data_IF_577104585575
#
_entry.id   IF_577104585575
#
_cell.length_a   1.000
_cell.length_b   1.000
_cell.length_c   1.000
_cell.angle_alpha   90.00
_cell.angle_beta   90.00
_cell.angle_gamma   90.00
#
_symmetry.space_group_name_H-M   'P 1'
#
loop_
_entity.id
_entity.type
_entity.pdbx_description
1 polymer ?
#
# COMPACT_ATOMS: atom_id res chain seq x y z
N UNK A 1 12.08 4.29 -13.07
CA UNK A 1 10.80 3.52 -13.58
C UNK A 1 10.13 3.74 -12.24
N UNK A 2 8.23 3.88 -11.86
CA UNK A 2 7.72 3.87 -10.62
C UNK A 2 7.19 2.35 -10.25
N UNK A 3 7.85 2.64 -9.11
CA UNK A 3 7.46 1.37 -8.43
C UNK A 3 6.96 0.87 -7.19
N UNK A 4 6.24 -0.02 -6.35
CA UNK A 4 6.35 0.16 -4.82
C UNK A 4 6.46 -1.16 -4.17
N UNK A 5 7.61 -1.16 -3.27
CA UNK A 5 7.74 -2.58 -2.98
C UNK A 5 6.77 -3.02 -1.82
N UNK A 6 5.95 -3.62 -2.31
CA UNK A 6 4.84 -4.12 -1.96
C UNK A 6 5.13 -5.50 -0.92
N UNK A 7 6.12 -6.43 -1.09
CA UNK A 7 6.60 -7.91 -0.95
C UNK A 7 5.43 -8.93 -1.12
N UNK A 8 4.93 -8.70 -2.23
CA UNK A 8 4.03 -9.91 -2.93
C UNK A 8 2.48 -10.04 -1.40
N UNK A 9 2.31 -8.79 -0.57
CA UNK A 9 1.31 -9.11 0.03
C UNK A 9 -0.13 -8.20 -0.57
N UNK A 10 -0.11 -7.71 -1.69
CA UNK A 10 -0.70 -7.39 -2.82
C UNK A 10 -1.15 -7.75 -3.91
N UNK A 11 -1.60 -7.77 -4.78
CA UNK A 11 -2.15 -8.14 -6.44
C UNK A 11 -1.11 -7.00 -7.44
N UNK A 12 -0.99 -6.27 -6.96
CA UNK A 12 -0.80 -4.71 -7.58
C UNK A 12 -0.01 -5.51 -8.60
N UNK A 13 1.27 -6.05 -8.45
CA UNK A 13 2.16 -6.13 -9.41
C UNK A 13 1.80 -7.29 -10.35
N UNK A 14 1.08 -8.19 -9.86
CA UNK A 14 0.60 -9.12 -11.08
C UNK A 14 -0.24 -8.59 -12.16
N UNK A 15 -1.11 -7.59 -11.52
CA UNK A 15 -1.82 -6.59 -12.28
C UNK A 15 -1.33 -5.82 -13.07
N UNK A 16 -0.29 -5.41 -12.85
CA UNK A 16 1.38 -4.69 -13.50
C UNK A 16 1.21 -5.59 -14.46
N UNK A 17 1.92 -6.43 -14.37
CA UNK A 17 2.05 -7.27 -15.43
C UNK A 17 1.48 -7.57 -16.60
N UNK A 18 0.20 -8.05 -16.09
CA UNK A 18 -0.69 -8.26 -16.92
C UNK A 18 -1.00 -7.49 -17.95
N UNK A 19 -1.58 -6.03 -17.32
CA UNK A 19 -1.77 -4.57 -17.65
C UNK A 19 -0.88 -4.22 -18.73
N UNK A 20 0.77 -4.11 -18.24
CA UNK A 20 2.24 -4.13 -19.20
C UNK A 20 1.47 -4.97 -20.31
N UNK A 21 1.61 -6.05 -20.44
CA UNK A 21 1.34 -7.33 -21.19
C UNK A 21 0.73 -6.42 -22.32
N UNK A 22 -0.57 -6.91 -21.76
CA UNK A 22 -1.78 -6.22 -22.66
C UNK A 22 -1.73 -4.91 -23.88
N UNK A 23 -1.15 -3.66 -22.92
CA UNK A 23 -0.76 -2.37 -23.14
C UNK A 23 0.57 -3.02 -24.58
N UNK A 24 1.11 -3.13 -24.38
CA UNK A 24 2.27 -3.42 -25.01
C UNK A 24 1.39 -4.40 -26.35
N UNK A 25 1.10 -5.59 -26.05
CA UNK A 25 0.21 -6.19 -26.95
C UNK A 25 -0.92 -5.26 -27.93
N UNK A 26 -1.27 -4.45 -27.86
CA UNK A 26 -2.21 -3.59 -28.15
C UNK A 26 -1.83 -2.47 -28.75
N UNK A 27 -0.21 -2.01 -28.33
CA UNK A 27 0.25 -0.89 -28.94
C UNK A 27 -0.52 0.38 -28.73
N UNK A 28 -1.51 -0.06 -27.82
CA UNK A 28 -2.50 1.54 -27.33
C UNK A 28 -1.85 1.81 -25.59
N UNK A 29 -0.47 1.80 -25.66
CA UNK A 29 -0.09 2.15 -24.12
C UNK A 29 -0.74 3.26 -23.01
N UNK A 30 -1.35 4.17 -23.57
CA UNK A 30 -2.38 5.00 -22.81
C UNK A 30 -3.69 4.25 -22.29
N UNK A 31 -4.23 3.98 -23.32
CA UNK A 31 -5.69 3.37 -23.32
C UNK A 31 -5.78 1.93 -22.74
N UNK A 32 -4.84 1.57 -22.21
CA UNK A 32 -5.00 0.48 -21.09
C UNK A 32 -4.16 0.91 -19.87
N UNK A 33 -4.59 0.25 -18.62
CA UNK A 33 -4.61 1.35 -17.41
C UNK A 33 -3.29 0.62 -17.22
N UNK A 34 -2.46 1.26 -16.60
CA UNK A 34 -0.88 0.03 -15.96
C UNK A 34 -0.37 1.15 -15.28
N UNK A 35 0.73 0.71 -14.52
CA UNK A 35 1.50 1.34 -13.24
C UNK A 35 1.36 2.92 -13.72
N UNK A 36 2.05 3.22 -14.65
CA UNK A 36 2.02 4.97 -15.14
C UNK A 36 0.92 5.79 -14.66
N UNK A 37 -0.43 4.89 -15.53
CA UNK A 37 -1.65 5.35 -14.54
C UNK A 37 -1.59 5.38 -13.25
N UNK A 38 -1.27 4.60 -12.38
CA UNK A 38 -1.54 4.16 -11.09
C UNK A 38 -0.74 5.66 -10.46
N UNK A 39 0.87 5.85 -11.11
CA UNK A 39 0.99 7.20 -10.53
C UNK A 39 0.47 8.77 -10.72
N UNK A 40 0.11 8.84 -11.93
CA UNK A 40 -0.84 9.76 -12.07
C UNK A 40 -1.88 10.20 -11.07
N UNK A 41 -2.49 8.63 -10.68
CA UNK A 41 -3.78 8.61 -10.12
C UNK A 41 -3.15 9.12 -8.52
N UNK A 42 -2.31 8.58 -7.99
CA UNK A 42 -1.56 8.94 -6.81
C UNK A 42 -1.28 10.12 -6.78
N UNK A 43 -0.33 11.08 -7.63
CA UNK A 43 -0.08 12.57 -7.90
C UNK A 43 -1.21 13.16 -8.03
N UNK A 44 -2.53 13.02 -8.35
CA UNK A 44 -3.23 13.66 -8.42
C UNK A 44 -4.23 13.57 -6.90
N UNK A 45 -4.23 12.39 -6.39
CA UNK A 45 -4.99 12.48 -5.18
C UNK A 45 -3.80 13.35 -4.45
N UNK A 46 -2.52 13.62 -4.32
CA UNK A 46 -1.74 14.05 -3.52
C UNK A 46 -1.98 15.46 -3.75
N UNK A 47 -2.18 16.03 -5.27
CA UNK A 47 -2.56 17.66 -4.89
C UNK A 47 -3.73 17.83 -4.86
N UNK A 48 -4.99 17.18 -4.83
CA UNK A 48 -6.02 17.51 -5.36
C UNK A 48 -7.05 17.39 -3.85
N UNK A 49 -6.48 16.15 -3.16
CA UNK A 49 -7.22 15.44 -2.15
C UNK A 49 -7.87 14.11 -2.24
N UNK A 50 -7.61 13.65 -1.17
CA UNK A 50 -8.51 12.16 -1.26
C UNK A 50 -10.05 12.29 -2.21
N UNK A 51 -10.67 11.09 -2.76
CA UNK A 51 -11.85 10.88 -3.43
C UNK A 51 -11.90 11.99 -4.20
N UNK A 52 -11.50 13.33 -4.60
CA UNK A 52 -11.44 14.02 -5.08
C UNK A 52 -11.45 13.96 -6.87
N UNK A 53 -11.85 13.41 -7.03
CA UNK A 53 -11.77 12.36 -8.35
C UNK A 53 -12.63 13.11 -9.73
N UNK A 54 -13.12 14.09 -9.55
CA UNK A 54 -14.04 15.13 -10.49
C UNK A 54 -12.77 16.34 -10.69
N UNK A 55 -12.02 16.68 -9.94
CA UNK A 55 -10.92 17.32 -9.76
C UNK A 55 -9.29 17.23 -10.59
N UNK A 56 -9.35 15.83 -9.80
CA UNK A 56 -8.06 15.43 -10.77
C UNK A 56 -8.71 15.00 -12.38
N UNK A 57 -9.91 14.18 -12.38
CA UNK A 57 -9.86 14.05 -14.23
C UNK A 57 -10.32 15.79 -14.56
N UNK A 58 -10.36 16.34 -14.23
CA UNK A 58 -10.81 17.99 -14.99
C UNK A 58 -9.07 18.44 -15.09
N UNK A 59 -8.76 18.33 -14.73
CA UNK A 59 -6.64 18.49 -14.54
C UNK A 59 -6.18 18.04 -15.57
N UNK A 60 -5.76 19.26 -17.04
CA UNK A 60 -5.41 18.51 -18.14
C UNK A 60 -3.82 18.26 -17.46
N UNK A 61 -2.98 18.14 -16.20
CA UNK A 61 -1.83 17.56 -16.10
C UNK A 61 -2.23 16.15 -15.31
N UNK A 62 -3.40 15.60 -15.04
CA UNK A 62 -3.80 14.26 -14.84
C UNK A 62 -4.58 13.53 -15.86
N UNK A 63 -4.36 14.34 -16.92
CA UNK A 63 -4.99 13.94 -18.06
C UNK A 63 -5.19 12.31 -18.64
N UNK A 64 -4.23 11.57 -18.20
CA UNK A 64 -3.90 10.47 -18.55
C UNK A 64 -4.73 9.27 -18.21
N UNK A 65 -5.08 9.99 -16.75
CA UNK A 65 -6.29 9.13 -16.06
C UNK A 65 -7.28 8.73 -16.79
N UNK A 66 -7.82 9.53 -17.62
CA UNK A 66 -8.77 9.54 -18.23
C UNK A 66 -9.09 8.92 -19.85
N UNK A 67 -7.69 8.52 -20.29
CA UNK A 67 -7.65 8.11 -21.20
C UNK A 67 -8.22 6.46 -21.83
N UNK A 68 -7.82 5.32 -20.49
CA UNK A 68 -8.92 4.30 -20.55
C UNK A 68 -9.99 4.03 -20.50
N UNK A 69 -10.83 5.20 -20.65
CA UNK A 69 -12.05 5.39 -20.38
C UNK A 69 -12.83 5.74 -21.61
N UNK A 70 -12.10 6.58 -22.52
CA UNK A 70 -12.28 7.19 -23.86
C UNK A 70 -13.48 6.62 -24.51
N UNK A 71 -12.92 5.36 -24.50
CA UNK A 71 -13.87 4.64 -25.92
C UNK A 71 -15.24 4.13 -25.15
N UNK A 72 -15.23 4.56 -23.60
CA UNK A 72 -17.21 4.11 -23.14
C UNK A 72 -17.89 5.56 -22.72
N UNK A 73 -16.82 6.63 -22.92
CA UNK A 73 -17.42 7.75 -22.71
C UNK A 73 -19.37 7.95 -23.34
N UNK A 74 -19.53 7.20 -24.15
CA UNK A 74 -20.96 7.08 -24.77
C UNK A 74 -22.02 6.34 -23.82
N UNK A 75 -21.19 5.73 -22.93
CA UNK A 75 -22.26 4.69 -22.25
C UNK A 75 -22.57 5.52 -21.40
N UNK A 76 -24.32 4.87 -21.04
CA UNK A 76 -24.93 5.41 -19.65
C UNK A 76 -24.23 4.92 -18.53
N UNK A 77 -24.22 5.02 -17.28
CA UNK A 77 -23.50 5.61 -16.03
C UNK A 77 -22.08 5.40 -16.41
N UNK A 78 -21.03 6.46 -17.35
CA UNK A 78 -20.24 5.98 -17.33
C UNK A 78 -19.23 6.83 -16.05
N UNK A 79 -19.57 7.95 -16.00
CA UNK A 79 -19.22 8.58 -14.56
C UNK A 79 -18.71 7.57 -13.18
N UNK A 80 -19.57 6.90 -12.88
CA UNK A 80 -20.17 6.31 -11.94
C UNK A 80 -19.18 4.76 -12.46
N UNK A 81 -19.12 4.11 -13.28
CA UNK A 81 -18.16 3.35 -13.91
C UNK A 81 -16.52 3.72 -13.59
N UNK A 82 -16.12 4.60 -14.11
CA UNK A 82 -15.25 5.65 -13.88
C UNK A 82 -14.56 5.89 -12.41
N UNK A 83 -15.39 6.36 -11.95
CA UNK A 83 -15.19 6.74 -10.21
C UNK A 83 -15.23 5.39 -9.55
N UNK A 84 -15.76 4.34 -9.64
CA UNK A 84 -15.63 3.01 -9.00
C UNK A 84 -14.69 2.39 -9.63
N UNK A 85 -14.11 2.67 -10.49
CA UNK A 85 -12.64 1.63 -10.59
C UNK A 85 -11.84 2.73 -10.13
N UNK A 86 -11.74 3.73 -10.03
CA UNK A 86 -10.48 4.74 -9.66
C UNK A 86 -10.78 4.40 -8.00
N UNK A 87 -11.73 4.08 -7.43
CA UNK A 87 -11.61 3.95 -5.97
C UNK A 87 -11.26 2.74 -5.98
N UNK A 88 -11.65 1.87 -6.06
CA UNK A 88 -11.00 0.37 -6.34
C UNK A 88 -9.14 -0.01 -6.37
N UNK A 89 -8.67 1.05 -7.76
CA UNK A 89 -7.75 1.12 -7.82
C UNK A 89 -6.95 1.89 -6.55
N UNK A 90 -7.43 3.13 -6.58
CA UNK A 90 -6.41 3.54 -5.17
C UNK A 90 -6.72 2.83 -4.01
N UNK A 91 -7.80 2.02 -3.56
CA UNK A 91 -7.04 1.19 -2.33
C UNK A 91 -6.65 0.30 -2.57
N UNK A 92 -6.04 -0.41 -3.56
CA UNK A 92 -5.36 -1.23 -3.96
C UNK A 92 -3.77 -0.67 -3.40
N UNK A 93 -3.71 0.50 -3.95
CA UNK A 93 -2.22 1.34 -4.30
C UNK A 93 -2.08 2.12 -2.74
N UNK A 94 -3.29 2.14 -2.33
CA UNK A 94 -3.63 2.39 -0.60
C UNK A 94 -2.69 1.26 0.17
N UNK A 95 -3.13 0.01 0.09
CA UNK A 95 -2.91 -1.47 0.31
C UNK A 95 -1.38 -1.22 0.40
N UNK A 96 -0.60 -1.47 -0.61
CA UNK A 96 0.34 -1.12 -1.26
C UNK A 96 1.55 -0.31 -0.72
N UNK A 97 1.30 1.09 -0.50
CA UNK A 97 1.72 2.20 -0.16
C UNK A 97 1.87 1.46 1.51
N UNK A 98 0.85 1.35 2.56
CA UNK A 98 0.70 1.13 3.73
C UNK A 98 1.91 0.07 3.82
N UNK A 99 1.76 -1.43 3.21
CA UNK A 99 2.79 -2.53 3.01
C UNK A 99 4.14 -2.12 3.36
N UNK A 100 4.54 -0.98 2.30
CA UNK A 100 5.73 -0.59 2.11
C UNK A 100 6.63 0.12 3.08
N UNK A 101 5.58 0.68 3.31
CA UNK A 101 5.83 1.64 4.47
C UNK A 101 6.43 0.63 5.68
N UNK A 102 5.56 -0.45 6.17
CA UNK A 102 5.66 -1.34 7.27
C UNK A 102 6.86 -2.13 6.86
N UNK A 103 7.72 -2.22 5.53
CA UNK A 103 8.62 -2.92 5.50
C UNK A 103 9.57 -2.18 5.72
N UNK A 104 9.76 -0.77 5.19
CA UNK A 104 10.68 0.00 5.12
C UNK A 104 11.11 0.25 6.91
N UNK A 105 9.77 0.14 7.69
CA UNK A 105 10.18 0.15 9.17
C UNK A 105 10.07 -0.61 9.93
N UNK A 106 10.00 -1.96 9.49
CA UNK A 106 10.82 -3.27 9.83
C UNK A 106 11.81 -3.41 9.95
N UNK A 107 12.47 -3.14 8.76
CA UNK A 107 13.59 -3.02 8.45
C UNK A 107 14.55 -1.53 9.18
N UNK A 108 14.03 -0.69 9.31
CA UNK A 108 14.92 0.64 10.08
C UNK A 108 15.05 0.43 11.34
N UNK A 109 14.15 -0.76 11.72
CA UNK A 109 13.78 -1.00 13.53
C UNK A 109 15.00 -2.62 13.60
N UNK A 110 15.09 -3.09 12.65
CA UNK A 110 15.85 -4.53 12.50
C UNK A 110 15.01 -5.62 13.11
N UNK A 111 14.27 -5.37 12.85
CA UNK A 111 12.78 -6.15 12.96
C UNK A 111 12.79 -7.65 12.48
N UNK A 112 13.40 -8.69 13.40
CA UNK A 112 13.61 -10.46 12.69
C UNK A 112 12.87 -10.93 13.09
N UNK A 113 12.06 -11.70 12.00
CA UNK A 113 10.48 -12.65 12.61
C UNK A 113 11.25 -13.95 13.25
N UNK A 114 10.91 -14.24 13.94
CA UNK A 114 11.30 -15.59 14.42
C UNK A 114 10.72 -17.20 14.13
N UNK A 115 12.26 -17.58 12.64
CA UNK A 115 11.76 -18.61 11.98
C UNK A 115 10.92 -19.84 12.72
N UNK A 116 11.02 -19.77 13.71
CA UNK A 116 10.02 -20.83 14.82
C UNK A 116 8.27 -20.66 14.66
N UNK A 117 8.39 -19.65 14.21
CA UNK A 117 6.98 -18.91 14.47
C UNK A 117 6.10 -19.94 13.28
N UNK A 118 4.78 -20.93 13.65
CA UNK A 118 4.41 -21.34 12.83
C UNK A 118 3.81 -21.41 11.70
N UNK A 119 3.39 -19.52 11.52
CA UNK A 119 3.37 -19.28 9.71
C UNK A 119 4.76 -19.42 9.10
N UNK A 120 5.81 -18.87 9.50
CA UNK A 120 7.24 -18.84 9.22
C UNK A 120 7.30 -20.33 8.51
N UNK A 121 7.10 -21.27 9.47
CA UNK A 121 7.70 -22.80 8.68
C UNK A 121 6.49 -23.11 7.96
N UNK A 122 5.09 -22.65 7.91
CA UNK A 122 4.36 -23.01 6.67
C UNK A 122 4.73 -22.23 5.30
N UNK A 123 5.16 -21.06 5.62
CA UNK A 123 5.58 -20.28 3.90
C UNK A 123 6.93 -20.98 3.51
N UNK A 124 7.84 -21.75 4.69
CA UNK A 124 8.88 -22.31 4.69
C UNK A 124 8.81 -23.35 3.63
N UNK A 125 7.68 -24.26 3.94
CA UNK A 125 7.47 -25.36 3.46
C UNK A 125 6.70 -25.31 2.23
N UNK A 126 5.79 -23.89 1.92
CA UNK A 126 5.19 -23.45 0.49
C UNK A 126 6.17 -23.22 -0.75
N UNK A 127 7.33 -22.67 -0.39
CA UNK A 127 8.69 -22.43 -1.21
C UNK A 127 9.29 -23.47 -1.75
N UNK A 128 9.27 -24.58 -0.56
CA UNK A 128 9.76 -26.04 -0.51
C UNK A 128 8.96 -26.83 -2.01
N UNK A 129 7.58 -26.79 -1.89
CA UNK A 129 6.86 -27.72 -2.46
C UNK A 129 6.92 -26.62 -3.81
N UNK A 130 6.96 -25.06 -4.15
CA UNK A 130 7.40 -24.79 -5.65
C UNK A 130 8.37 -24.97 -6.06
N UNK A 131 9.26 -25.05 -4.90
CA UNK A 131 10.94 -25.14 -5.78
C UNK A 131 10.59 -26.62 -5.83
N UNK A 132 9.89 -27.53 -5.03
CA UNK A 132 10.51 -29.25 -5.90
C UNK A 132 9.21 -29.39 -7.41
N UNK A 133 8.16 -28.61 -6.88
CA UNK A 133 7.10 -29.10 -8.33
C UNK A 133 8.01 -28.33 -9.71
N UNK A 134 8.36 -26.97 -9.51
CA UNK A 134 8.94 -26.49 -10.71
C UNK A 134 9.96 -27.35 -11.20
N UNK A 135 11.62 -27.51 -10.30
CA UNK A 135 12.79 -27.90 -10.43
C UNK A 135 12.64 -29.23 -11.01
N UNK A 136 10.72 -30.04 -10.78
CA UNK A 136 11.25 -31.29 -11.52
C UNK A 136 9.74 -31.15 -12.69
N UNK A 137 9.43 -30.37 -13.07
CA UNK A 137 8.29 -30.08 -13.82
C UNK A 137 8.38 -31.23 -15.45
N UNK A 138 9.84 -31.41 -15.62
CA UNK A 138 10.13 -32.07 -17.06
C UNK A 138 9.86 -33.26 -16.37
N UNK A 139 10.09 -33.74 -15.65
CA UNK A 139 10.59 -35.32 -14.97
C UNK A 139 9.33 -36.62 -15.49
N UNK A 140 7.87 -35.51 -15.12
CA UNK A 140 6.58 -36.15 -16.15
C UNK A 140 6.79 -36.73 -17.31
N UNK A 141 7.48 -35.78 -18.15
CA UNK A 141 7.78 -36.05 -19.79
C UNK A 141 8.43 -37.14 -19.87
N UNK A 142 9.37 -37.03 -19.56
CA UNK A 142 10.62 -38.10 -19.87
C UNK A 142 10.31 -39.29 -18.84
N UNK A 143 9.59 -39.34 -17.80
CA UNK A 143 8.70 -41.39 -17.16
C UNK A 143 8.11 -41.21 -18.54
N UNK A 144 7.16 -40.71 -18.57
CA UNK A 144 6.14 -41.19 -19.72
C UNK A 144 6.80 -41.46 -21.25
N UNK A 145 8.17 -40.86 -21.70
CA UNK A 145 8.54 -41.19 -22.74
C UNK A 145 8.96 -42.68 -22.23
N UNK A 146 9.43 -43.66 -21.10
CA UNK A 146 9.95 -44.79 -20.83
C UNK A 146 11.13 -44.65 -20.01
N UNK A 147 11.25 -43.69 -19.85
CA UNK A 147 12.91 -43.65 -18.86
C UNK A 147 12.90 -44.05 -17.84
N UNK A 148 12.94 -44.90 -17.11
CA UNK A 148 12.76 -45.84 -15.65
C UNK A 148 13.75 -45.02 -14.77
N UNK A 149 14.63 -44.84 -15.14
CA UNK A 149 15.08 -43.70 -13.94
C UNK A 149 14.07 -41.77 -13.37
N UNK A 150 13.87 -41.52 -14.53
CA UNK A 150 12.66 -40.56 -14.56
C UNK A 150 11.88 -40.66 -14.24
N UNK A 151 11.14 -42.07 -14.14
CA UNK A 151 10.19 -42.53 -13.18
C UNK A 151 10.65 -42.92 -12.32
N UNK A 152 11.69 -43.86 -11.40
CA UNK A 152 12.03 -43.66 -9.88
C UNK A 152 12.32 -42.36 -9.61
N UNK A 153 12.56 -41.45 -9.82
CA UNK A 153 12.66 -40.27 -9.38
C UNK A 153 11.30 -39.46 -9.24
N UNK A 154 10.60 -39.21 -10.22
CA UNK A 154 8.99 -38.94 -10.44
C UNK A 154 8.25 -39.53 -9.17
N UNK A 155 8.36 -41.03 -8.50
CA UNK A 155 7.87 -41.45 -7.70
C UNK A 155 8.32 -40.89 -6.32
N UNK A 156 9.43 -40.31 -6.03
CA UNK A 156 9.91 -39.95 -4.95
C UNK A 156 10.16 -38.56 -4.99
N UNK A 157 9.83 -37.56 -5.92
CA UNK A 157 9.39 -36.54 -5.72
C UNK A 157 7.68 -36.31 -5.21
N UNK A 158 7.23 -37.19 -6.01
CA UNK A 158 5.56 -36.86 -5.41
C UNK A 158 5.63 -37.39 -3.88
N UNK A 159 6.11 -38.60 -3.91
CA UNK A 159 5.79 -39.09 -2.20
C UNK A 159 6.42 -37.90 -1.23
N UNK A 160 7.25 -37.13 -1.80
CA UNK A 160 8.20 -36.33 -1.23
C UNK A 160 7.10 -35.00 -0.90
N UNK A 161 6.60 -34.63 -1.98
CA UNK A 161 5.43 -33.87 -2.02
C UNK A 161 3.94 -34.06 -1.00
N UNK A 162 4.08 -35.22 -0.99
CA UNK A 162 2.28 -36.12 0.14
C UNK A 162 3.07 -35.61 1.41
N UNK A 163 4.20 -35.82 1.30
CA UNK A 163 4.57 -35.86 2.84
C UNK A 163 4.69 -34.29 3.38
N UNK A 164 4.95 -33.51 2.60
CA UNK A 164 5.09 -32.02 2.57
C UNK A 164 3.86 -31.27 2.84
N UNK A 165 2.75 -31.64 2.18
CA UNK A 165 1.38 -31.36 2.18
C UNK A 165 0.58 -31.93 2.74
N UNK A 166 1.35 -32.98 3.99
CA UNK A 166 0.71 -33.52 4.80
C UNK A 166 0.93 -32.86 6.03
N UNK A 167 2.52 -32.22 5.95
CA UNK A 167 3.28 -31.05 7.58
C UNK A 167 1.99 -29.87 6.87
N UNK A 168 2.42 -29.44 6.01
CA UNK A 168 1.09 -28.31 5.44
C UNK A 168 -0.01 -28.38 6.30
N UNK A 169 -0.58 -29.41 6.24
CA UNK A 169 -2.33 -29.38 6.28
C UNK A 169 -1.98 -29.43 7.97
N UNK A 170 -1.02 -30.19 8.40
CA UNK A 170 -1.12 -29.82 9.81
C UNK A 170 -0.74 -28.83 10.54
N UNK A 171 0.38 -28.10 10.00
CA UNK A 171 0.15 -26.49 10.16
C UNK A 171 -0.67 -25.15 10.21
N UNK A 172 -1.69 -25.28 8.65
CA UNK A 172 -2.95 -24.81 9.24
C UNK A 172 -3.86 -25.28 9.75
N UNK A 173 -3.84 -26.42 10.57
CA UNK A 173 -5.13 -27.35 11.21
C UNK A 173 -4.06 -26.05 12.70
N UNK A 174 -3.16 -25.75 13.02
CA UNK A 174 -3.02 -25.24 14.13
C UNK A 174 -2.79 -24.07 14.30
N UNK A 175 -2.77 -23.00 13.26
CA UNK A 175 -2.44 -21.69 12.64
C UNK A 175 -3.48 -21.01 13.47
N UNK A 176 -4.92 -20.95 13.15
CA UNK A 176 -5.59 -20.33 13.75
C UNK A 176 -5.56 -20.21 15.45
N UNK A 177 -5.32 -21.32 16.03
CA UNK A 177 -5.04 -21.03 17.09
C UNK A 177 -3.92 -20.47 17.34
N UNK A 178 -2.53 -20.07 17.40
CA UNK A 178 -1.80 -19.38 17.50
C UNK A 178 -1.85 -17.99 16.91
N UNK A 179 -2.78 -17.99 15.58
CA UNK A 179 -2.93 -16.25 15.06
C UNK A 179 -4.20 -15.98 16.82
N UNK A 180 -4.58 -16.21 17.02
CA UNK A 180 -6.02 -16.30 18.11
C UNK A 180 -5.29 -15.20 19.20
N UNK A 181 -3.72 -15.81 19.16
CA UNK A 181 -3.67 -14.90 20.54
C UNK A 181 -2.78 -14.07 20.45
N UNK A 182 -2.27 -13.21 19.04
CA UNK A 182 -2.13 -12.32 18.75
C UNK A 182 -2.64 -11.10 18.95
N UNK A 183 -2.46 -10.10 19.79
CA UNK A 183 -3.08 -8.87 20.37
C UNK A 183 -3.61 -8.27 19.07
N UNK A 184 -5.21 -8.05 19.44
CA UNK A 184 -5.42 -6.55 18.15
C UNK A 184 -4.34 -5.57 18.10
N UNK A 185 -4.25 -4.92 17.20
CA UNK A 185 -3.51 -3.60 16.45
C UNK A 185 -3.59 -2.55 17.51
N UNK A 186 -4.77 -2.43 17.80
CA UNK A 186 -4.67 -1.37 18.66
C UNK A 186 -4.65 -1.70 20.01
N UNK A 187 -4.42 -2.69 20.52
CA UNK A 187 -4.15 -3.33 21.99
C UNK A 187 -2.08 -3.24 21.83
N UNK A 188 -2.07 -3.88 20.84
CA UNK A 188 -0.31 -3.51 20.81
C UNK A 188 -0.01 -1.99 20.50
N UNK A 189 -0.45 -1.58 19.94
CA UNK A 189 -0.57 -0.09 20.00
C UNK A 189 -0.43 1.06 20.94
N UNK A 190 -1.44 0.60 22.03
CA UNK A 190 -1.70 0.94 23.00
C UNK A 190 -2.90 1.93 22.93
N UNK A 191 -3.87 2.20 21.11
CA UNK A 191 -4.24 2.97 21.05
C UNK A 191 -5.83 2.50 21.18
N UNK A 192 -5.84 3.34 22.85
CA UNK A 192 -7.51 3.56 23.68
C UNK A 192 -8.31 4.82 22.35
N UNK A 193 -9.24 4.50 22.26
CA UNK A 193 -10.33 5.88 21.97
C UNK A 193 -9.95 6.81 22.83
N UNK A 194 -10.25 6.22 24.32
CA UNK A 194 -10.01 7.41 24.82
C UNK A 194 -7.78 8.45 24.62
N UNK A 195 -7.34 7.39 24.71
CA UNK A 195 -6.09 7.74 24.30
C UNK A 195 -5.47 8.75 23.50
N UNK A 196 -6.47 8.60 22.21
CA UNK A 196 -6.55 8.91 20.89
C UNK A 196 -7.32 10.31 20.85
N UNK A 197 -8.63 10.33 22.11
CA UNK A 197 -9.62 11.57 21.59
C UNK A 197 -8.52 12.52 22.57
N UNK A 198 -7.65 12.33 23.39
CA UNK A 198 -7.16 12.79 24.56
C UNK A 198 -6.12 13.64 23.86
N UNK A 199 -4.98 13.12 23.40
CA UNK A 199 -4.20 13.22 22.25
C UNK A 199 -4.60 14.66 21.36
N UNK A 200 -6.24 14.35 21.07
CA UNK A 200 -6.81 15.24 19.96
C UNK A 200 -7.45 16.35 20.54
N UNK A 201 -7.83 15.97 21.87
CA UNK A 201 -8.33 17.15 22.50
C UNK A 201 -7.28 18.25 22.83
N UNK A 202 -6.16 17.65 23.44
CA UNK A 202 -5.18 18.48 24.21
C UNK A 202 -4.03 19.10 23.04
N UNK A 203 -4.20 18.83 21.75
CA UNK A 203 -3.57 19.43 20.84
C UNK A 203 -3.58 21.04 21.15
N UNK A 204 -3.80 21.58 22.11
CA UNK A 204 -4.16 23.37 22.46
C UNK A 204 -2.79 23.45 23.31
N UNK A 205 -2.38 23.04 23.77
CA UNK A 205 -1.24 23.61 25.19
C UNK A 205 -0.20 22.97 25.49
N UNK A 206 0.75 21.80 24.18
CA UNK A 206 1.60 21.63 24.45
C UNK A 206 2.84 21.98 23.70
N UNK A 207 3.74 23.54 24.17
CA UNK A 207 4.67 23.38 23.54
C UNK A 207 5.99 22.98 24.21
N UNK A 208 6.00 21.62 23.16
CA UNK A 208 7.34 20.97 23.51
C UNK A 208 8.41 21.75 22.98
N UNK A 209 8.96 22.27 24.43
CA UNK A 209 10.53 22.36 24.19
C UNK A 209 11.02 21.40 23.23
N UNK A 210 11.96 22.08 22.07
CA UNK A 210 13.06 21.02 21.72
C UNK A 210 13.89 20.70 22.47
N UNK A 211 14.27 19.38 21.82
CA UNK A 211 15.66 18.81 22.87
C UNK A 211 16.67 19.69 22.86
N UNK A 212 17.61 20.11 23.91
CA UNK A 212 18.72 20.99 23.59
C UNK A 212 19.56 20.31 22.24
N UNK A 213 19.75 21.03 20.85
CA UNK A 213 20.48 21.05 20.10
C UNK A 213 22.08 21.75 20.58
N UNK A 214 22.91 20.45 20.06
CA UNK A 214 24.55 20.72 20.35
C UNK A 214 24.68 22.37 19.82
N UNK A 215 25.28 23.34 19.84
CA UNK A 215 25.26 24.83 18.80
C UNK A 215 26.44 23.90 18.09
N UNK A 216 26.52 23.62 16.76
CA UNK A 216 27.81 23.75 15.74
C UNK A 216 28.36 25.00 15.15
N UNK A 217 29.22 25.06 15.03
CA UNK A 217 30.32 26.76 15.09
C UNK A 217 29.61 27.63 14.15
N UNK A 218 28.36 27.57 13.72
CA UNK A 218 27.73 29.24 12.77
C UNK A 218 26.74 29.36 13.20
N UNK A 219 26.63 30.81 14.16
CA UNK A 219 26.12 31.61 14.73
C UNK A 219 26.03 33.04 14.34
N UNK A 220 24.85 33.53 14.20
CA UNK A 220 24.52 34.72 13.81
C UNK A 220 23.07 35.82 14.34
N UNK A 221 22.76 36.73 14.48
CA UNK A 221 21.56 36.67 15.70
C UNK A 221 20.21 36.96 15.16
N UNK A 222 19.80 37.14 16.18
CA UNK A 222 18.16 37.28 16.29
C UNK A 222 18.15 39.13 16.19
N UNK A 223 16.83 38.71 16.07
CA UNK A 223 15.63 40.30 16.34
C UNK A 223 14.51 40.39 15.78
N UNK A 224 13.95 40.78 17.21
CA UNK A 224 12.14 40.57 17.58
C UNK A 224 11.33 39.99 16.50
N UNK A 225 10.33 40.37 16.65
CA UNK A 225 9.48 40.79 17.74
C UNK A 225 8.00 40.08 18.01
N UNK A 226 7.32 40.61 19.38
CA UNK A 226 5.98 39.56 20.25
C UNK A 226 4.52 39.69 19.15
N UNK A 227 3.59 39.64 20.30
CA UNK A 227 2.48 38.45 19.72
C UNK A 227 0.78 39.31 19.63
N UNK A 228 0.08 38.81 19.08
CA UNK A 228 -1.47 39.14 19.30
C UNK A 228 -2.57 38.00 19.78
N UNK A 229 -3.61 37.73 20.50
CA UNK A 229 -4.97 36.70 20.94
C UNK A 229 -5.80 37.59 20.83
N UNK A 230 -7.38 36.98 21.52
CA UNK A 230 -8.25 36.41 19.88
C UNK A 230 -9.40 37.38 20.13
N UNK A 231 -10.38 36.32 18.85
CA UNK A 231 -11.67 36.53 19.49
C UNK A 231 -12.45 35.95 17.96
N UNK A 232 -13.65 35.15 18.30
CA UNK A 232 -14.67 34.44 17.09
C UNK A 232 -15.80 35.07 17.24
N UNK A 233 -17.10 34.51 16.75
CA UNK A 233 -17.04 33.37 16.11
C UNK A 233 -18.50 33.51 14.90
N UNK A 234 -18.27 32.73 13.85
CA UNK A 234 -19.77 32.78 12.93
C UNK A 234 -20.31 31.22 12.57
N UNK A 235 -21.11 30.70 12.87
CA UNK A 235 -22.02 29.49 12.53
C UNK A 235 -22.70 29.95 10.90
N UNK A 236 -22.71 28.53 10.11
CA UNK A 236 -23.99 27.91 9.35
C UNK A 236 -23.97 26.30 8.95
N UNK A 237 -25.13 26.52 9.24
CA UNK A 237 -25.83 25.27 9.41
C UNK A 237 -25.94 24.68 7.91
N UNK A 238 -25.57 22.95 7.93
CA UNK A 238 -26.69 21.95 6.70
C UNK A 238 -25.93 21.27 6.94
N UNK A 239 -25.79 19.58 6.83
CA UNK A 239 -27.71 19.25 6.62
C UNK A 239 -26.93 17.60 6.47
N UNK A 240 -27.85 17.04 7.12
CA UNK A 240 -26.99 15.25 7.99
C UNK A 240 -27.13 14.40 6.95
N UNK A 241 -26.16 13.12 6.76
CA UNK A 241 -26.49 11.86 6.23
C UNK A 241 -25.97 11.04 7.41
N UNK A 242 -26.64 10.23 7.33
CA UNK A 242 -26.69 9.15 8.43
C UNK A 242 -25.87 7.80 8.00
N UNK A 243 -24.52 7.41 8.78
CA UNK A 243 -23.83 6.50 8.68
C UNK A 243 -24.15 5.25 9.01
N UNK A 244 -25.10 4.71 10.03
CA UNK A 244 -24.92 4.09 10.94
C UNK A 244 -25.33 2.68 10.97
N UNK A 245 -25.10 2.71 9.33
CA UNK A 245 -25.34 0.87 8.94
C UNK A 245 -25.03 0.59 7.90
N UNK A 246 -23.82 -0.30 8.27
CA UNK A 246 -23.15 -0.84 7.56
C UNK A 246 -21.83 -1.90 8.47
N UNK A 247 -21.68 -3.26 8.41
CA UNK A 247 -20.91 -3.84 9.27
C UNK A 247 -19.80 -3.73 9.83
N UNK A 248 -19.07 -4.06 10.48
CA UNK A 248 -18.13 -3.86 11.28
C UNK A 248 -17.12 -4.58 10.54
N UNK A 249 -16.10 -4.17 9.74
CA UNK A 249 -15.09 -4.89 8.83
C UNK A 249 -13.89 -3.38 8.71
N UNK A 250 -12.98 -4.03 10.09
CA UNK A 250 -11.54 -3.09 9.72
C UNK A 250 -11.55 -1.38 9.33
N UNK A 251 -11.79 -0.95 10.19
CA UNK A 251 -11.70 0.67 10.15
C UNK A 251 -10.20 1.12 10.39
N UNK A 252 -9.41 0.64 9.03
CA UNK A 252 -8.34 2.19 9.68
C UNK A 252 -8.81 3.69 9.09
N UNK A 253 -9.02 4.32 10.89
CA UNK A 253 -9.48 5.28 10.44
C UNK A 253 -9.10 6.20 10.04
N UNK A 254 -9.42 7.43 9.33
CA UNK A 254 -9.11 8.47 8.23
C UNK A 254 -7.52 9.62 8.87
N UNK A 255 -7.25 9.19 10.22
CA UNK A 255 -6.07 9.72 11.00
C UNK A 255 -5.17 9.18 10.59
N UNK A 256 -4.78 7.84 10.02
CA UNK A 256 -3.85 7.49 9.67
C UNK A 256 -3.21 8.43 8.57
N UNK A 257 -4.09 8.34 7.37
CA UNK A 257 -3.79 9.46 6.42
C UNK A 257 -3.28 10.05 6.74
N UNK A 258 -4.07 11.12 7.43
CA UNK A 258 -3.50 12.35 8.12
C UNK A 258 -2.13 12.24 8.52
N UNK A 259 -1.83 11.75 9.06
CA UNK A 259 0.06 11.54 9.56
C UNK A 259 0.48 11.08 8.17
N UNK A 260 0.20 10.26 7.13
CA UNK A 260 1.79 10.02 6.29
C UNK A 260 1.16 11.32 5.31
N UNK A 261 -0.17 12.16 4.78
CA UNK A 261 0.27 13.76 4.36
C UNK A 261 0.39 14.34 4.74
N UNK A 262 0.26 14.44 6.58
CA UNK A 262 1.23 15.55 7.45
C UNK A 262 2.39 15.20 7.36
N UNK A 263 2.79 14.32 7.41
CA UNK A 263 4.45 14.01 7.56
C UNK A 263 5.04 14.49 6.12
N UNK A 264 4.09 14.35 5.00
CA UNK A 264 4.81 15.19 3.19
C UNK A 264 4.21 16.49 3.44
N UNK A 265 3.26 17.03 4.29
CA UNK A 265 2.52 18.45 4.23
C UNK A 265 3.97 19.13 5.59
N UNK A 266 4.40 18.21 6.69
CA UNK A 266 5.46 18.93 7.61
C UNK A 266 6.31 19.68 7.24
N UNK A 267 6.89 18.94 5.82
CA UNK A 267 8.53 20.04 4.94
C UNK A 267 7.78 20.42 3.89
N UNK A 268 8.22 22.16 4.77
CA UNK A 268 7.98 23.39 3.20
C UNK A 268 8.26 22.84 1.67
N UNK A 269 7.61 23.44 0.76
CA UNK A 269 7.62 23.22 -0.45
C UNK A 269 9.15 22.23 -0.96
N UNK A 270 9.86 22.54 -0.47
CA UNK A 270 10.92 21.70 -0.90
C UNK A 270 10.67 20.09 -0.88
N UNK A 271 9.84 19.55 -0.36
CA UNK A 271 9.55 18.09 -0.54
C UNK A 271 8.48 17.87 -2.01
N UNK A 272 7.79 18.97 -2.14
CA UNK A 272 7.00 19.04 -3.49
C UNK A 272 8.37 19.07 -4.32
N UNK A 273 9.21 20.27 -4.30
CA UNK A 273 10.53 20.52 -5.24
C UNK A 273 11.43 19.24 -5.52
N UNK A 274 11.73 18.44 -4.50
CA UNK A 274 12.77 17.70 -4.40
C UNK A 274 12.24 16.40 -5.39
N UNK A 275 10.87 16.07 -5.15
CA UNK A 275 9.82 15.03 -6.15
C UNK A 275 9.91 15.77 -7.15
N UNK A 276 9.57 16.80 -7.30
CA UNK A 276 9.93 17.48 -8.85
C UNK A 276 10.93 17.36 -9.37
N UNK A 277 12.00 17.43 -9.04
CA UNK A 277 13.60 17.67 -9.48
C UNK A 277 13.97 15.82 -9.45
N UNK A 278 13.30 14.95 -8.70
CA UNK A 278 13.64 13.57 -8.61
C UNK A 278 12.74 12.94 -10.06
N UNK A 279 11.64 13.81 -10.13
CA UNK A 279 10.56 13.58 -11.54
C UNK A 279 10.92 14.11 -12.64
N UNK A 280 11.74 15.05 -12.80
CA UNK A 280 12.16 16.00 -13.87
C UNK A 280 12.60 15.00 -15.49
N UNK A 281 13.90 14.41 -14.83
CA UNK A 281 14.18 13.09 -16.27
C UNK A 281 13.22 11.95 -16.97
N UNK A 282 12.06 12.11 -15.92
CA UNK A 282 10.90 10.83 -16.86
C UNK A 282 10.15 11.17 -16.94
N UNK A 283 9.61 12.65 -17.49
CA UNK A 283 8.77 13.66 -18.14
C UNK A 283 9.43 14.00 -19.73
N UNK A 284 10.66 13.69 -19.80
CA UNK A 284 11.32 13.60 -21.40
C UNK A 284 11.47 11.94 -22.18
N UNK A 285 11.02 10.85 -21.82
CA UNK A 285 11.01 9.61 -22.75
C UNK A 285 9.54 9.17 -22.97
#
# INVERSE_FOLDING_TARGET
MFNIADGGFTELHTLWQNEERAAISSGKMNEIWHRRHDFWLLAGIVVHGYARWQDIQNDPQFAIVNEPFKSQANKGNFLEMKNKFLARRFKLLEQALVIEEQLRRAAYLNMTQDPSHPAMALNARFAEVECLAESHQHLSKESLAGNKPANAVLHKVLNQLEELLSDMKADVTRLPATLSRVPPIAARLQMSERSILSRLASKGTETHTPPPMLPGPYATPQNYGAPFTPAPPSALHIGGANYSQMPPGSFISGQCLRVLVSGLSRTEPRAVQDLWQVMRPHLRA
#
